data_IF_683085253750
#
_entry.id   IF_683085253750
#
_cell.length_a   1.000
_cell.length_b   1.000
_cell.length_c   1.000
_cell.angle_alpha   90.00
_cell.angle_beta   90.00
_cell.angle_gamma   90.00
#
_symmetry.space_group_name_H-M   'P 1'
#
loop_
_entity.id
_entity.type
_entity.pdbx_description
1 polymer ?
#
# COMPACT_ATOMS: atom_id res chain seq x y z
N UNK A 1 -9.12 1.01 14.49
CA UNK A 1 -8.55 0.14 13.43
C UNK A 1 -9.21 -1.07 12.74
N UNK A 2 -9.22 -1.28 11.16
CA UNK A 2 -10.06 -1.90 10.59
C UNK A 2 -9.79 -3.30 10.99
N UNK A 3 -10.42 -4.00 11.26
CA UNK A 3 -10.52 -5.75 11.70
C UNK A 3 -9.94 -6.16 10.56
N UNK A 4 -8.96 -7.26 10.36
CA UNK A 4 -8.55 -8.12 9.47
C UNK A 4 -9.72 -9.05 8.23
N UNK A 5 -10.76 -9.00 9.22
CA UNK A 5 -12.00 -9.89 8.32
C UNK A 5 -12.82 -8.69 7.38
N UNK A 6 -12.75 -7.16 7.40
CA UNK A 6 -12.81 -6.27 6.09
C UNK A 6 -12.13 -6.12 4.95
N UNK A 7 -10.79 -5.94 5.44
CA UNK A 7 -9.92 -6.23 3.95
C UNK A 7 -9.85 -7.55 3.68
N UNK A 8 -10.04 -8.56 4.20
CA UNK A 8 -10.22 -9.77 3.05
C UNK A 8 -11.54 -9.67 1.95
N UNK A 9 -12.46 -9.21 2.34
CA UNK A 9 -13.67 -8.67 1.79
C UNK A 9 -13.86 -7.91 0.43
N UNK A 10 -12.80 -7.11 1.11
CA UNK A 10 -12.69 -5.82 0.39
C UNK A 10 -11.84 -6.32 -1.12
N UNK A 11 -10.95 -7.06 -0.91
CA UNK A 11 -10.36 -7.90 -2.06
C UNK A 11 -10.50 -9.05 -2.74
N UNK A 12 -11.70 -9.36 -1.66
CA UNK A 12 -12.12 -10.54 -3.01
C UNK A 12 -13.35 -10.18 -3.98
N UNK A 13 -13.90 -8.82 -3.83
CA UNK A 13 -14.40 -8.33 -4.18
C UNK A 13 -14.38 -7.51 -5.33
N UNK A 14 -13.15 -6.57 -5.44
CA UNK A 14 -13.03 -5.35 -6.01
C UNK A 14 -11.63 -5.83 -6.68
N UNK A 15 -10.65 -7.01 -6.83
CA UNK A 15 -9.62 -7.18 -7.47
C UNK A 15 -8.22 -6.26 -6.74
N UNK A 16 -7.61 -7.17 -6.78
CA UNK A 16 -6.07 -7.03 -6.17
C UNK A 16 -5.25 -5.37 -6.66
N UNK A 17 -5.76 -4.45 -6.49
CA UNK A 17 -5.24 -3.45 -6.15
C UNK A 17 -4.05 -3.01 -5.18
N UNK A 18 -3.31 -3.70 -4.74
CA UNK A 18 -1.83 -2.72 -3.81
C UNK A 18 -1.18 -2.27 -4.83
N UNK A 19 -0.91 -0.93 -4.52
CA UNK A 19 0.09 -0.10 -4.73
C UNK A 19 1.61 -0.61 -4.02
N UNK A 20 2.64 -0.36 -4.98
CA UNK A 20 3.95 -0.58 -4.04
C UNK A 20 4.45 1.21 -4.50
N UNK A 21 4.82 1.69 -3.30
CA UNK A 21 5.71 3.24 -3.31
C UNK A 21 6.69 2.91 -2.39
N UNK A 22 7.88 3.59 -3.34
CA UNK A 22 9.06 4.12 -2.89
C UNK A 22 9.06 5.77 -2.26
N UNK A 23 9.05 5.78 -1.05
CA UNK A 23 8.83 7.12 -0.86
C UNK A 23 9.94 7.65 0.17
N UNK A 24 10.51 8.57 0.54
CA UNK A 24 11.02 9.00 1.54
C UNK A 24 10.40 10.10 2.70
N UNK A 25 10.70 8.85 3.85
CA UNK A 25 9.84 9.38 5.35
C UNK A 25 9.91 10.91 5.85
N UNK A 26 9.32 11.60 6.48
CA UNK A 26 9.72 13.05 7.49
C UNK A 26 10.98 13.11 7.56
N UNK A 27 12.01 12.17 7.93
CA UNK A 27 13.43 12.21 8.24
C UNK A 27 14.13 11.32 7.32
N UNK A 28 13.60 11.21 5.84
CA UNK A 28 14.81 11.46 4.91
C UNK A 28 15.07 9.86 4.70
N UNK A 29 14.96 9.10 5.26
CA UNK A 29 14.76 7.91 5.52
C UNK A 29 14.04 6.94 4.03
N UNK A 30 14.35 6.43 3.70
CA UNK A 30 14.05 5.69 1.97
C UNK A 30 12.74 4.15 2.80
N UNK A 31 11.66 4.28 2.58
CA UNK A 31 10.38 3.38 3.17
C UNK A 31 9.89 2.76 1.67
N UNK A 32 9.43 1.64 2.29
CA UNK A 32 8.82 1.03 0.79
C UNK A 32 7.42 0.89 1.02
N UNK A 33 6.48 1.50 1.03
CA UNK A 33 5.05 1.68 1.26
C UNK A 33 3.54 0.67 0.47
N UNK A 34 2.60 -0.01 0.97
CA UNK A 34 1.93 -0.77 0.20
C UNK A 34 0.48 -0.57 0.72
N UNK A 35 0.04 -0.15 -0.33
CA UNK A 35 -1.30 0.59 -0.04
C UNK A 35 -2.05 -0.19 -0.74
N UNK A 36 -3.33 -0.59 -0.09
CA UNK A 36 -4.58 -1.34 -0.78
C UNK A 36 -5.27 -0.12 -0.89
N UNK A 37 -5.53 0.03 -2.96
CA UNK A 37 -6.28 1.26 -3.16
C UNK A 37 -7.80 0.35 -3.68
N UNK A 38 -8.74 0.91 -3.15
CA UNK A 38 -10.14 0.70 -4.25
C UNK A 38 -9.91 1.43 -5.48
N UNK A 39 -10.25 0.58 -6.17
CA UNK A 39 -10.16 0.83 -7.98
C UNK A 39 -11.35 1.84 -8.05
N UNK A 40 -12.06 2.62 -7.30
CA UNK A 40 -12.81 3.87 -7.37
C UNK A 40 -11.99 5.71 -7.06
N UNK A 41 -10.65 4.74 -6.12
CA UNK A 41 -9.69 5.70 -5.93
C UNK A 41 -8.18 5.59 -6.28
N UNK A 42 -7.85 4.61 -7.03
CA UNK A 42 -6.84 4.53 -7.82
C UNK A 42 -6.40 6.06 -8.38
N UNK A 43 -7.37 6.52 -9.39
CA UNK A 43 -7.40 7.34 -9.70
C UNK A 43 -6.75 8.90 -9.32
N UNK A 44 -7.61 8.77 -7.90
CA UNK A 44 -7.23 10.14 -7.20
C UNK A 44 -5.83 9.84 -6.65
N UNK A 45 -5.62 8.66 -6.09
CA UNK A 45 -4.48 7.87 -5.53
C UNK A 45 -2.72 8.35 -6.43
N UNK A 46 -2.84 7.80 -7.76
CA UNK A 46 -2.16 8.24 -8.67
C UNK A 46 -1.78 10.03 -8.81
N UNK A 47 -2.58 10.67 -9.00
CA UNK A 47 -2.47 12.14 -9.26
C UNK A 47 -1.94 11.98 -7.53
N UNK A 48 -1.96 11.88 -6.45
CA UNK A 48 -1.28 12.32 -5.27
C UNK A 48 -0.19 12.31 -5.15
N UNK A 49 0.25 10.97 -6.03
CA UNK A 49 1.45 10.03 -5.80
C UNK A 49 2.55 10.84 -6.53
N UNK A 50 2.20 11.44 -7.73
CA UNK A 50 2.39 12.11 -8.86
C UNK A 50 2.70 14.19 -8.32
N UNK A 51 2.10 14.22 -7.33
CA UNK A 51 2.40 15.72 -6.88
C UNK A 51 3.72 15.63 -5.76
N UNK A 52 4.04 17.09 -6.09
CA UNK A 52 5.65 17.64 -4.90
C UNK A 52 4.64 17.97 -3.45
N UNK A 53 4.36 16.86 -3.16
CA UNK A 53 3.68 16.83 -1.05
C UNK A 53 3.89 15.99 -0.72
N UNK A 54 3.61 16.27 1.13
CA UNK A 54 3.21 15.00 1.75
C UNK A 54 2.02 14.50 1.60
N UNK A 55 2.03 13.28 1.45
CA UNK A 55 0.49 12.18 1.08
C UNK A 55 0.31 11.40 2.29
N UNK A 56 -1.41 11.33 3.17
CA UNK A 56 -1.47 10.90 3.64
C UNK A 56 -2.78 9.70 2.92
N UNK A 57 -1.57 8.41 3.30
CA UNK A 57 -2.42 7.13 2.56
C UNK A 57 -3.20 6.80 2.80
N UNK A 58 -3.73 7.23 4.06
CA UNK A 58 -5.07 6.46 4.69
C UNK A 58 -6.40 7.48 4.10
N UNK A 59 -6.12 8.38 3.14
CA UNK A 59 -7.18 9.26 2.51
C UNK A 59 -7.46 8.31 1.43
N UNK A 60 -6.34 7.07 0.71
CA UNK A 60 -6.82 7.12 -0.55
C UNK A 60 -7.08 5.24 -0.44
N UNK A 61 -6.68 4.64 0.61
CA UNK A 61 -6.32 3.36 1.29
C UNK A 61 -6.00 2.94 1.64
N UNK A 62 -5.95 1.83 2.59
CA UNK A 62 -5.16 1.03 3.65
C UNK A 62 -3.75 0.62 3.58
N UNK A 63 -2.69 1.24 4.28
CA UNK A 63 -1.47 0.62 4.32
C UNK A 63 -1.57 -0.56 5.01
N UNK A 64 -0.89 -1.55 4.41
CA UNK A 64 -1.26 -2.93 4.35
C UNK A 64 0.58 -3.75 4.81
N UNK A 65 1.49 -2.85 4.68
CA UNK A 65 2.62 -3.36 4.95
C UNK A 65 3.48 -2.13 4.77
N UNK A 66 4.40 -1.59 5.54
CA UNK A 66 5.64 -1.00 5.22
C UNK A 66 6.68 -1.21 5.63
N UNK A 67 7.78 -1.28 5.05
CA UNK A 67 9.31 -1.59 5.35
C UNK A 67 10.28 -0.45 4.90
N UNK A 68 11.10 -0.12 6.12
CA UNK A 68 12.28 0.43 5.80
C UNK A 68 13.39 -0.33 4.80
N UNK A 69 14.53 0.63 4.12
CA UNK A 69 15.43 0.32 3.70
C UNK A 69 15.84 -0.13 2.34
N UNK A 70 16.84 -0.40 1.32
CA UNK A 70 16.52 -0.64 -0.22
C UNK A 70 15.60 -1.09 -0.66
N UNK A 71 14.56 -2.50 -0.63
CA UNK A 71 14.07 -2.90 -0.73
C UNK A 71 12.59 -3.71 0.12
N UNK A 72 11.31 -4.70 -0.19
CA UNK A 72 11.03 -5.35 0.73
C UNK A 72 11.60 -6.20 1.28
N UNK A 73 11.66 -6.66 2.71
CA UNK A 73 11.78 -7.33 3.27
C UNK A 73 10.82 -9.07 2.77
N UNK A 74 11.77 -9.98 2.96
CA UNK A 74 11.14 -11.52 2.66
C UNK A 74 9.74 -11.21 3.43
N UNK A 75 9.67 -11.10 4.66
CA UNK A 75 8.15 -11.19 5.71
C UNK A 75 7.49 -10.43 4.67
N UNK A 76 7.33 -9.42 4.24
CA UNK A 76 6.76 -8.43 3.66
C UNK A 76 6.58 -8.87 2.29
N UNK A 77 7.42 -9.77 1.25
CA UNK A 77 6.80 -10.16 0.41
C UNK A 77 5.93 -11.71 0.58
N UNK A 78 5.67 -12.44 1.62
CA UNK A 78 5.56 -13.31 2.45
C UNK A 78 4.02 -12.87 2.64
N UNK A 79 3.94 -11.60 3.69
CA UNK A 79 2.29 -11.44 4.07
C UNK A 79 1.71 -10.78 2.67
N UNK A 80 2.32 -10.22 1.61
CA UNK A 80 1.80 -9.99 0.65
C UNK A 80 1.17 -10.85 -0.27
N UNK A 81 2.25 -11.84 -0.58
CA UNK A 81 1.79 -12.93 -1.55
C UNK A 81 0.44 -13.81 -0.42
N UNK A 82 0.64 -14.18 0.54
CA UNK A 82 -0.22 -14.83 1.01
C UNK A 82 -2.01 -14.04 1.90
N UNK A 83 -1.46 -12.63 1.52
CA UNK A 83 -2.97 -12.23 2.10
C UNK A 83 -3.53 -11.53 0.76
N UNK A 84 -2.95 -11.45 -0.07
CA UNK A 84 -3.31 -9.99 -1.16
C UNK A 84 -2.78 -10.89 -2.43
N UNK A 85 -2.47 -11.78 -2.36
CA UNK A 85 -1.92 -12.64 -4.02
C UNK A 85 -0.83 -11.20 -4.64
N UNK A 86 -0.49 -10.74 -4.21
CA UNK A 86 0.41 -9.92 -4.67
C UNK A 86 1.76 -10.02 -4.62
N UNK A 87 2.46 -10.14 -5.83
CA UNK A 87 3.87 -11.14 -5.96
C UNK A 87 4.86 -9.92 -6.16
N UNK A 88 5.78 -9.69 -5.38
CA UNK A 88 6.56 -8.49 -5.33
C UNK A 88 8.27 -8.76 -4.95
#
# INVERSE_FOLDING_TARGET
MPTISFLNRLISREGHCVQKLKAKDSTGQWAYYFVHVPPNKEKAFMTAICGEGTIDFEDFGTVIASNYGEGPTAETCALLKHRFGFNV
#
